data_IF_797089988566
#
_entry.id   IF_797089988566
#
_cell.length_a   1.000
_cell.length_b   1.000
_cell.length_c   1.000
_cell.angle_alpha   90.00
_cell.angle_beta   90.00
_cell.angle_gamma   90.00
#
_symmetry.space_group_name_H-M   'P 1'
#
loop_
_entity.id
_entity.type
_entity.pdbx_description
1 polymer ?
#
# COMPACT_ATOMS: atom_id res chain seq x y z
N UNK A 1 16.29 -8.36 27.63
CA UNK A 1 15.26 -9.44 27.22
C UNK A 1 15.70 -10.28 28.43
N UNK A 2 14.65 -10.87 28.54
CA UNK A 2 15.27 -11.85 30.30
C UNK A 2 15.73 -13.47 29.31
N UNK A 3 15.91 -14.29 29.82
CA UNK A 3 16.41 -15.15 28.77
C UNK A 3 15.67 -16.22 28.60
N UNK A 4 14.91 -16.77 28.94
CA UNK A 4 13.84 -17.52 29.17
C UNK A 4 12.73 -16.91 27.89
N UNK A 5 12.27 -15.84 27.69
CA UNK A 5 12.03 -14.64 26.28
C UNK A 5 12.86 -15.25 25.24
N UNK A 6 14.28 -15.72 25.30
CA UNK A 6 14.96 -15.47 23.78
C UNK A 6 14.77 -16.94 23.38
N UNK A 7 15.01 -17.93 24.73
CA UNK A 7 14.73 -19.56 24.67
C UNK A 7 13.31 -19.81 23.54
N UNK A 8 12.38 -19.02 23.48
CA UNK A 8 11.26 -18.84 22.70
C UNK A 8 10.99 -17.88 21.79
N UNK A 9 11.84 -17.52 21.38
CA UNK A 9 12.74 -17.13 19.98
C UNK A 9 13.50 -17.51 19.03
N UNK A 10 13.80 -18.85 19.46
CA UNK A 10 14.55 -19.46 18.70
C UNK A 10 14.05 -19.84 17.06
N UNK A 11 15.32 -19.76 15.93
CA UNK A 11 14.90 -20.25 14.44
C UNK A 11 14.02 -21.32 14.74
N UNK A 12 14.41 -22.32 15.35
CA UNK A 12 14.37 -23.66 15.71
C UNK A 12 12.38 -23.90 15.21
N UNK A 13 11.57 -22.64 16.28
CA UNK A 13 10.24 -22.65 16.05
C UNK A 13 9.54 -22.51 14.86
N UNK A 14 10.36 -21.86 13.97
CA UNK A 14 10.27 -21.52 12.83
C UNK A 14 10.27 -23.04 11.25
N UNK A 15 11.14 -23.72 11.92
CA UNK A 15 11.00 -24.88 11.17
C UNK A 15 9.92 -25.70 10.41
N UNK A 16 9.09 -26.04 11.60
CA UNK A 16 7.54 -26.57 11.73
C UNK A 16 6.79 -26.29 10.64
N UNK A 17 6.54 -24.42 10.53
CA UNK A 17 6.01 -24.06 9.49
C UNK A 17 6.48 -24.24 7.79
N UNK A 18 7.79 -24.00 8.31
CA UNK A 18 8.05 -24.05 6.81
C UNK A 18 8.29 -25.50 6.09
N UNK A 19 8.52 -26.47 6.99
CA UNK A 19 8.02 -27.91 6.86
C UNK A 19 6.91 -28.43 6.05
N UNK A 20 5.63 -27.67 7.05
CA UNK A 20 4.53 -27.81 6.70
C UNK A 20 4.38 -27.13 4.74
N UNK A 21 4.41 -26.36 5.19
CA UNK A 21 4.32 -25.33 3.37
C UNK A 21 5.15 -25.87 2.21
N UNK A 22 6.10 -26.65 2.73
CA UNK A 22 7.18 -26.86 1.47
C UNK A 22 6.99 -28.59 1.26
N UNK A 23 6.02 -29.25 2.21
CA UNK A 23 5.59 -30.70 1.84
C UNK A 23 4.70 -30.93 1.14
N UNK A 24 5.24 -32.31 -0.13
CA UNK A 24 3.77 -32.46 -1.19
C UNK A 24 2.52 -32.71 -0.86
N UNK A 25 2.12 -33.04 0.54
CA UNK A 25 0.83 -32.83 0.70
C UNK A 25 0.11 -31.10 0.99
N UNK A 26 0.74 -30.39 0.87
CA UNK A 26 0.20 -28.95 0.96
C UNK A 26 0.08 -28.82 -0.20
N UNK A 27 -1.00 -28.62 -0.91
CA UNK A 27 -1.64 -28.76 -2.05
C UNK A 27 -2.33 -27.03 -2.59
N UNK A 28 -2.86 -26.61 -1.32
CA UNK A 28 -3.38 -25.67 -1.37
C UNK A 28 -2.85 -24.40 -1.06
N UNK A 29 -1.81 -24.74 -0.18
CA UNK A 29 -0.41 -22.46 0.13
C UNK A 29 0.28 -22.06 -0.51
N UNK A 30 0.26 -21.44 -1.58
CA UNK A 30 1.45 -20.71 -2.53
C UNK A 30 1.12 -19.37 -2.16
N UNK A 31 2.70 -18.92 -2.19
CA UNK A 31 2.23 -17.62 -2.25
C UNK A 31 1.67 -16.38 -0.93
N UNK A 32 1.70 -17.54 0.77
CA UNK A 32 0.91 -16.87 1.04
C UNK A 32 2.25 -15.85 2.35
N UNK A 33 1.93 -14.79 2.73
CA UNK A 33 2.34 -14.45 3.95
C UNK A 33 2.47 -14.62 5.49
N UNK A 34 3.43 -15.58 6.29
CA UNK A 34 2.96 -15.83 7.17
C UNK A 34 4.10 -14.87 8.58
N UNK A 35 3.23 -15.11 9.68
CA UNK A 35 4.57 -14.48 10.79
C UNK A 35 4.05 -15.93 11.57
N UNK A 36 5.46 -16.03 12.13
CA UNK A 36 5.72 -17.21 12.75
C UNK A 36 7.36 -16.63 13.84
N UNK A 37 6.54 -16.92 15.42
CA UNK A 37 7.50 -16.94 16.81
C UNK A 37 6.71 -16.98 18.40
N UNK A 38 7.77 -17.08 18.82
CA UNK A 38 7.05 -16.91 20.11
C UNK A 38 5.76 -17.86 20.41
N UNK A 39 5.51 -18.91 19.61
CA UNK A 39 4.79 -19.95 19.93
C UNK A 39 3.44 -19.88 19.35
N UNK A 40 3.86 -18.45 18.30
CA UNK A 40 2.55 -17.76 17.64
C UNK A 40 2.70 -18.09 15.83
N UNK A 41 2.00 -18.78 15.53
CA UNK A 41 1.77 -19.17 14.08
C UNK A 41 -0.06 -18.34 13.16
N UNK A 42 0.78 -17.48 12.29
CA UNK A 42 -0.25 -16.96 11.68
C UNK A 42 -0.26 -16.26 10.08
N UNK A 43 -1.38 -16.57 9.19
CA UNK A 43 -0.81 -16.27 7.95
C UNK A 43 -2.05 -14.53 7.99
N UNK A 44 -0.83 -13.69 7.02
CA UNK A 44 -1.67 -12.34 6.85
C UNK A 44 -1.95 -12.11 5.29
N UNK A 45 -3.12 -11.61 5.55
CA UNK A 45 -3.48 -11.05 4.46
C UNK A 45 -3.27 -10.01 4.12
N UNK A 46 -3.50 -9.59 2.64
CA UNK A 46 -3.53 -8.18 2.05
C UNK A 46 -5.41 -7.73 2.31
N UNK A 47 -5.48 -6.54 2.83
CA UNK A 47 -6.95 -5.81 2.36
C UNK A 47 -6.83 -4.39 1.72
N UNK A 48 -7.92 -4.38 0.84
CA UNK A 48 -7.87 -3.14 0.03
C UNK A 48 -8.90 -2.20 0.38
N UNK A 49 -8.50 -1.03 0.92
CA UNK A 49 -9.90 0.35 1.17
C UNK A 49 -10.78 -0.28 -0.21
N UNK A 50 -12.10 0.17 0.15
CA UNK A 50 -12.77 0.74 -1.53
C UNK A 50 -12.24 1.18 -2.44
N UNK A 51 -11.49 3.03 -1.49
CA UNK A 51 -11.16 3.86 -2.74
C UNK A 51 -11.50 4.58 -3.51
N UNK A 52 -11.14 5.86 -3.77
CA UNK A 52 -11.69 6.89 -4.63
C UNK A 52 -11.40 6.40 -6.44
N UNK A 53 -12.28 6.47 -7.27
CA UNK A 53 -11.87 6.65 -8.67
C UNK A 53 -12.22 8.36 -8.74
N UNK A 54 -10.81 8.37 -9.40
CA UNK A 54 -10.72 9.83 -10.04
C UNK A 54 -10.29 10.28 -11.42
N UNK A 55 -10.78 11.24 -12.19
CA UNK A 55 -10.97 11.21 -13.54
C UNK A 55 -8.71 11.68 -13.85
N UNK A 56 -8.29 10.81 -14.34
CA UNK A 56 -6.73 11.06 -14.39
C UNK A 56 -6.72 12.28 -15.74
N UNK A 57 -6.76 13.63 -15.29
CA UNK A 57 -6.65 14.75 -15.97
C UNK A 57 -5.97 15.81 -15.10
N UNK A 58 -5.57 16.96 -15.47
CA UNK A 58 -5.50 17.85 -14.78
C UNK A 58 -6.10 18.43 -13.65
N UNK A 59 -7.20 18.15 -13.27
CA UNK A 59 -7.99 18.14 -12.15
C UNK A 59 -7.61 17.55 -11.07
N UNK A 60 -6.81 16.26 -11.18
CA UNK A 60 -5.98 15.61 -10.25
C UNK A 60 -5.77 15.87 -9.59
N UNK A 61 -4.89 16.96 -8.35
CA UNK A 61 -4.25 17.73 -7.57
C UNK A 61 -4.23 17.04 -6.15
N UNK A 62 -3.48 17.56 -5.48
CA UNK A 62 -3.39 17.48 -3.84
C UNK A 62 -4.71 17.79 -3.43
N UNK A 63 -5.14 18.42 -3.53
CA UNK A 63 -5.97 18.98 -3.03
C UNK A 63 -7.31 18.06 -3.05
N UNK A 64 -7.68 18.16 -4.46
CA UNK A 64 -8.81 17.00 -5.00
C UNK A 64 -8.40 15.43 -4.32
N UNK A 65 -7.43 14.86 -4.07
CA UNK A 65 -6.86 13.62 -3.40
C UNK A 65 -7.41 13.90 -1.93
N UNK A 66 -7.39 15.45 -1.51
CA UNK A 66 -7.36 15.29 0.01
C UNK A 66 -8.66 15.39 0.46
N UNK A 67 -9.89 16.14 -0.25
CA UNK A 67 -10.94 16.09 -0.51
C UNK A 67 -11.72 14.74 -0.38
N UNK A 68 -11.14 13.46 -1.10
CA UNK A 68 -11.81 12.62 -0.74
C UNK A 68 -11.15 11.14 -0.48
N UNK A 69 -10.31 12.10 0.87
CA UNK A 69 -9.40 10.50 1.49
C UNK A 69 -9.95 10.00 2.44
N UNK A 70 -11.47 10.53 2.63
CA UNK A 70 -12.40 9.74 3.61
C UNK A 70 -12.74 8.00 2.47
N UNK A 71 -12.54 8.26 1.55
CA UNK A 71 -13.47 7.17 0.40
C UNK A 71 -11.71 6.76 0.05
N UNK A 72 -10.58 7.27 0.37
CA UNK A 72 -9.40 6.37 -0.23
C UNK A 72 -9.45 5.43 1.00
N UNK A 73 -9.44 6.00 2.02
CA UNK A 73 -9.28 4.41 3.50
C UNK A 73 -10.16 4.26 3.61
N UNK A 74 -11.55 4.16 2.90
CA UNK A 74 -12.93 3.26 3.38
C UNK A 74 -12.45 1.83 3.00
N UNK A 75 -12.58 1.61 4.87
CA UNK A 75 -12.38 -0.13 5.25
C UNK A 75 -13.37 -0.88 5.72
N UNK A 76 -14.67 -0.37 5.49
CA UNK A 76 -15.85 -0.35 5.84
C UNK A 76 -16.39 -1.82 4.98
N UNK A 77 -15.89 -2.31 3.95
CA UNK A 77 -16.16 -3.16 2.77
C UNK A 77 -14.85 -3.35 2.43
N UNK A 78 -13.46 -4.02 2.63
CA UNK A 78 -12.69 -4.24 1.98
C UNK A 78 -12.63 -5.83 1.11
N UNK A 79 -11.95 -5.47 0.39
CA UNK A 79 -11.13 -6.77 -0.66
C UNK A 79 -10.13 -6.93 -0.41
N UNK A 80 -10.57 -8.89 -0.60
CA UNK A 80 -8.95 -9.07 -0.32
C UNK A 80 -7.96 -9.83 -1.54
N UNK A 81 -7.49 -8.83 -2.47
CA UNK A 81 -6.78 -8.69 -3.45
C UNK A 81 -5.79 -10.56 -3.66
N UNK A 82 -5.70 -10.89 -4.31
CA UNK A 82 -4.69 -11.65 -4.63
C UNK A 82 -3.91 -11.21 -5.44
N UNK A 83 -4.31 -10.43 -6.44
CA UNK A 83 -2.75 -10.06 -7.49
C UNK A 83 -3.54 -8.80 -7.53
N UNK A 84 -2.83 -8.38 -8.69
CA UNK A 84 -2.98 -6.69 -9.28
C UNK A 84 -4.37 -6.34 -9.25
N UNK A 85 -4.09 -5.00 -9.11
CA UNK A 85 -5.94 -4.46 -9.54
C UNK A 85 -6.12 -4.78 -11.24
N UNK A 86 -7.37 -4.66 -11.64
CA UNK A 86 -7.83 -4.94 -12.99
C UNK A 86 -7.71 -3.27 -13.50
N UNK A 87 -6.55 -3.07 -13.72
CA UNK A 87 -6.41 -1.39 -13.91
C UNK A 87 -7.03 -1.06 -15.13
N UNK A 88 -7.48 -1.46 -16.13
CA UNK A 88 -8.00 -0.95 -16.69
C UNK A 88 -9.30 -1.15 -17.25
N UNK A 89 -10.16 -1.93 -16.61
CA UNK A 89 -11.50 -1.65 -16.36
C UNK A 89 -11.61 -0.06 -15.29
N UNK A 90 -10.74 0.11 -14.31
CA UNK A 90 -10.32 1.02 -13.65
C UNK A 90 -10.07 2.56 -14.25
N UNK A 91 -9.20 2.23 -15.12
CA UNK A 91 -9.03 3.13 -16.20
C UNK A 91 -10.39 3.65 -17.22
N UNK A 92 -10.81 2.90 -17.77
CA UNK A 92 -12.35 2.71 -18.62
C UNK A 92 -13.47 3.41 -17.80
N UNK A 93 -13.40 3.14 -16.56
CA UNK A 93 -14.61 3.60 -15.61
C UNK A 93 -14.22 5.21 -15.35
N UNK A 94 -12.86 5.36 -14.56
CA UNK A 94 -12.14 6.75 -14.33
C UNK A 94 -12.27 7.81 -15.53
N UNK A 95 -11.77 7.46 -17.12
CA UNK A 95 -12.08 8.33 -18.15
C UNK A 95 -13.44 8.99 -18.37
N UNK A 96 -13.96 8.23 -17.84
CA UNK A 96 -15.76 8.49 -17.69
C UNK A 96 -16.32 9.77 -16.99
N UNK A 97 -15.58 9.65 -16.11
CA UNK A 97 -16.06 10.72 -14.64
C UNK A 97 -15.68 12.03 -15.00
N UNK A 98 -16.32 12.77 -14.55
CA UNK A 98 -16.00 14.25 -14.73
C UNK A 98 -15.02 14.74 -13.65
N UNK A 99 -14.15 16.23 -14.23
CA UNK A 99 -12.83 15.78 -13.67
C UNK A 99 -13.09 16.59 -12.22
N UNK A 100 -12.29 16.05 -11.53
CA UNK A 100 -12.19 16.07 -10.00
C UNK A 100 -12.86 17.58 -9.39
N UNK A 101 -13.38 17.71 -8.15
CA UNK A 101 -13.78 18.48 -7.63
C UNK A 101 -12.33 19.58 -6.85
N UNK A 102 -12.01 20.34 -7.15
CA UNK A 102 -10.78 21.50 -6.27
C UNK A 102 -11.16 21.03 -4.92
N UNK A 103 -9.84 20.89 -4.21
CA UNK A 103 -10.10 20.75 -3.10
C UNK A 103 -9.18 22.11 -2.42
N UNK A 104 -8.18 22.03 -0.92
CA UNK A 104 -7.81 23.35 -0.52
C UNK A 104 -5.98 22.67 -1.11
N UNK A 105 -5.68 22.99 -1.68
CA UNK A 105 -4.15 23.03 -2.06
C UNK A 105 -3.04 22.85 -0.91
N UNK A 106 -2.24 21.56 -0.22
CA UNK A 106 -1.72 21.69 0.73
C UNK A 106 -0.15 22.94 0.33
N UNK A 107 0.19 24.07 1.29
CA UNK A 107 1.07 24.61 1.04
C UNK A 107 2.73 23.97 1.82
N UNK A 108 3.33 24.06 1.11
CA UNK A 108 4.86 23.36 0.98
C UNK A 108 5.63 24.85 1.81
N UNK A 109 5.40 25.88 1.61
CA UNK A 109 6.29 26.94 2.20
C UNK A 109 7.03 27.11 3.25
N UNK A 110 8.30 27.18 2.99
CA UNK A 110 8.53 26.72 4.56
C UNK A 110 8.98 25.57 4.86
N UNK A 111 8.30 24.22 3.91
CA UNK A 111 8.99 22.62 4.54
C UNK A 111 9.90 22.59 3.96
N UNK A 112 10.60 21.55 4.22
CA UNK A 112 11.74 20.88 3.99
C UNK A 112 11.59 19.72 3.30
N UNK A 113 11.54 18.53 2.43
CA UNK A 113 11.32 17.57 1.31
C UNK A 113 12.83 16.73 1.86
N UNK A 114 13.33 15.96 2.52
CA UNK A 114 14.27 14.69 2.30
C UNK A 114 13.84 13.39 1.22
N UNK A 115 13.88 13.85 0.07
CA UNK A 115 14.10 12.48 -0.86
C UNK A 115 15.39 11.63 -0.88
N UNK A 116 15.28 10.32 -0.19
CA UNK A 116 16.49 9.14 -0.77
C UNK A 116 16.17 8.72 -1.75
N UNK A 117 17.35 8.45 -3.10
CA UNK A 117 17.31 7.54 -4.06
C UNK A 117 16.81 8.14 -5.20
N UNK A 118 16.71 9.60 -4.81
CA UNK A 118 15.75 10.94 -5.87
C UNK A 118 16.28 10.67 -7.10
N UNK A 119 17.46 10.24 -7.36
CA UNK A 119 18.24 10.37 -8.73
C UNK A 119 17.94 9.40 -10.01
N UNK A 120 16.93 8.34 -9.48
CA UNK A 120 16.42 7.25 -10.43
C UNK A 120 15.07 7.92 -10.73
N UNK A 121 14.54 8.62 -11.81
CA UNK A 121 13.61 8.49 -12.94
C UNK A 121 12.52 9.17 -12.26
N UNK A 122 11.54 8.12 -11.51
CA UNK A 122 10.15 8.43 -11.08
C UNK A 122 9.90 9.54 -10.23
N UNK A 123 11.31 9.20 -8.74
CA UNK A 123 11.39 10.73 -7.82
C UNK A 123 11.91 11.92 -8.48
N UNK A 124 12.96 12.23 -9.10
CA UNK A 124 12.94 13.39 -10.10
C UNK A 124 11.73 14.11 -10.83
N UNK A 125 10.72 13.15 -11.04
CA UNK A 125 9.27 14.06 -11.84
C UNK A 125 8.18 14.41 -10.34
N UNK A 126 8.52 13.75 -9.29
CA UNK A 126 7.17 13.85 -8.05
C UNK A 126 7.91 15.05 -7.62
N UNK A 127 9.60 15.10 -7.41
CA UNK A 127 9.78 16.54 -6.97
C UNK A 127 9.90 17.83 -7.48
N UNK A 128 9.73 17.47 -8.97
CA UNK A 128 10.04 18.79 -9.57
C UNK A 128 8.56 19.25 -9.59
N UNK A 129 7.29 18.58 -10.10
CA UNK A 129 6.46 18.85 -10.12
C UNK A 129 5.59 19.37 -8.68
N UNK A 130 5.93 18.81 -7.60
CA UNK A 130 5.51 19.30 -6.23
C UNK A 130 5.92 20.81 -6.25
N UNK A 131 7.52 21.06 -6.19
CA UNK A 131 8.19 21.67 -6.41
C UNK A 131 7.85 23.24 -6.73
N UNK A 132 7.10 22.72 -8.28
CA UNK A 132 6.52 23.85 -8.91
C UNK A 132 5.23 24.43 -8.47
N UNK A 133 4.45 23.72 -7.96
CA UNK A 133 2.65 24.13 -7.50
C UNK A 133 3.21 25.13 -6.10
N UNK A 134 4.61 25.25 -5.60
CA UNK A 134 5.29 26.19 -4.41
C UNK A 134 5.71 27.56 -5.02
N UNK A 135 5.85 28.05 -6.97
CA UNK A 135 6.43 28.95 -6.88
C UNK A 135 5.75 29.87 -7.53
#
# INVERSE_FOLDING_TARGET
MPPEVLENLKPDWVVPLVAYLVHPSNTAETGGIYEVGGCHVAKLRWERAKGALLKADSSLTPGAIARKWNQVYDFSEPSHPTGPADFMTLLEDGVKLPSAPAGQEPDFKGKVALVTGGGNGYDYFLLFESLRLSL
#
